data_IF_627830311507
#
_entry.id   IF_627830311507
#
_cell.length_a   1.000
_cell.length_b   1.000
_cell.length_c   1.000
_cell.angle_alpha   90.00
_cell.angle_beta   90.00
_cell.angle_gamma   90.00
#
_symmetry.space_group_name_H-M   'P 1'
#
loop_
_entity.id
_entity.type
_entity.pdbx_description
1 polymer ?
#
# COMPACT_ATOMS: atom_id res chain seq x y z
N UNK A 1 9.91 -15.81 19.09
CA UNK A 1 9.31 -14.80 18.56
C UNK A 1 7.81 -14.90 19.49
N UNK A 2 7.52 -13.95 19.81
CA UNK A 2 6.15 -13.67 20.87
C UNK A 2 5.18 -13.37 19.83
N UNK A 3 3.92 -14.02 20.30
CA UNK A 3 2.60 -14.14 19.19
C UNK A 3 2.24 -12.92 20.12
N UNK A 4 1.84 -11.63 19.79
CA UNK A 4 0.68 -10.54 20.21
C UNK A 4 -0.58 -10.84 19.33
N UNK A 5 -1.77 -11.34 20.29
CA UNK A 5 -3.22 -10.93 19.46
C UNK A 5 -3.45 -9.96 19.72
N UNK A 6 -4.44 -9.61 18.90
CA UNK A 6 -5.30 -8.28 18.61
C UNK A 6 -6.40 -8.73 18.67
N UNK A 7 -7.61 -7.87 19.76
CA UNK A 7 -8.71 -8.27 19.98
C UNK A 7 -9.49 -8.20 18.38
N UNK A 8 -10.52 -8.06 18.12
CA UNK A 8 -11.61 -8.81 17.03
C UNK A 8 -12.08 -6.86 16.80
N UNK A 9 -12.30 -6.12 18.08
CA UNK A 9 -12.17 -4.69 18.01
C UNK A 9 -11.10 -3.34 17.16
N UNK A 10 -10.12 -3.87 17.29
CA UNK A 10 -8.62 -3.94 16.86
C UNK A 10 -8.44 -3.90 15.17
N UNK A 11 -9.00 -5.49 14.54
CA UNK A 11 -9.02 -5.65 13.56
C UNK A 11 -9.89 -5.24 12.83
N UNK A 12 -11.09 -4.59 13.17
CA UNK A 12 -12.36 -3.78 13.08
C UNK A 12 -12.01 -2.13 12.15
N UNK A 13 -11.09 -1.62 13.21
CA UNK A 13 -10.60 -0.40 12.79
C UNK A 13 -10.06 -0.48 11.53
N UNK A 14 -8.81 -1.48 10.70
CA UNK A 14 -8.56 -1.34 9.78
C UNK A 14 -9.45 -1.40 8.70
N UNK A 15 -8.98 -0.54 7.68
CA UNK A 15 -9.51 -0.60 6.12
C UNK A 15 -8.82 -1.02 5.12
N UNK A 16 -9.16 -2.41 4.44
CA UNK A 16 -8.53 -3.03 3.66
C UNK A 16 -9.47 -2.80 2.19
N UNK A 17 -8.88 -2.28 0.98
CA UNK A 17 -9.51 -1.57 -0.26
C UNK A 17 -8.55 -2.40 -1.53
N UNK A 18 -9.60 -3.04 -2.35
CA UNK A 18 -8.72 -3.33 -3.56
C UNK A 18 -8.57 -2.13 -4.76
N UNK A 19 -7.56 -1.39 -4.94
CA UNK A 19 -6.86 -0.23 -5.62
C UNK A 19 -6.54 -0.86 -6.87
N UNK A 20 -6.28 0.46 -7.87
CA UNK A 20 -5.83 0.54 -8.98
C UNK A 20 -4.28 1.11 -9.33
N UNK A 21 -3.40 0.70 -9.04
CA UNK A 21 -1.86 1.12 -9.71
C UNK A 21 -2.30 2.17 -11.20
N UNK A 22 -2.18 2.96 -11.01
CA UNK A 22 -2.54 4.22 -12.20
C UNK A 22 -0.67 4.75 -12.66
N UNK A 23 0.46 4.57 -12.04
CA UNK A 23 1.27 4.99 -12.24
C UNK A 23 2.95 4.11 -11.44
N UNK A 24 3.98 3.41 -11.89
CA UNK A 24 4.50 2.82 -10.67
C UNK A 24 6.26 3.40 -11.61
N UNK A 25 7.32 3.73 -10.97
CA UNK A 25 8.84 3.81 -11.43
C UNK A 25 9.24 3.72 -10.10
N UNK A 26 10.51 3.08 -10.49
CA UNK A 26 12.24 2.97 -9.90
C UNK A 26 12.25 3.61 -8.51
N UNK A 27 12.49 3.47 -7.24
CA UNK A 27 13.67 4.44 -6.24
C UNK A 27 14.49 4.94 -6.06
N UNK A 28 15.94 5.28 -6.92
CA UNK A 28 17.18 5.41 -7.06
C UNK A 28 17.28 5.37 -5.98
N UNK A 29 16.86 6.23 -4.98
CA UNK A 29 17.28 6.46 -3.25
C UNK A 29 17.36 5.35 -2.24
N UNK A 30 16.56 4.37 -2.86
CA UNK A 30 16.09 3.33 -2.10
C UNK A 30 17.35 2.40 -1.47
N UNK A 31 17.70 2.05 -0.33
CA UNK A 31 18.57 1.04 -0.06
C UNK A 31 18.19 -0.08 -0.39
N UNK A 32 17.01 -0.54 -0.60
CA UNK A 32 16.76 -2.04 -1.17
C UNK A 32 15.71 -1.61 -2.58
N UNK A 33 15.70 -2.44 -3.19
CA UNK A 33 14.88 -1.89 -4.78
C UNK A 33 13.45 -2.18 -4.38
N UNK A 34 13.11 -0.48 -4.93
CA UNK A 34 11.46 -0.25 -4.52
C UNK A 34 11.28 0.16 -5.55
N UNK A 35 9.75 0.43 -5.84
CA UNK A 35 8.86 0.92 -6.34
C UNK A 35 7.96 2.02 -6.30
N UNK A 36 8.26 2.97 -6.69
CA UNK A 36 7.02 4.38 -6.13
C UNK A 36 5.72 4.43 -6.84
N UNK A 37 4.45 3.67 -6.12
CA UNK A 37 3.30 3.48 -7.15
C UNK A 37 2.20 4.72 -6.54
N UNK A 38 1.63 4.79 -7.61
CA UNK A 38 0.58 6.64 -7.51
C UNK A 38 -0.83 5.03 -7.55
N UNK A 39 -1.49 5.25 -6.18
CA UNK A 39 -2.91 4.00 -6.78
C UNK A 39 -3.88 4.93 -6.29
N UNK A 40 -4.78 4.59 -7.24
CA UNK A 40 -6.53 5.50 -6.79
C UNK A 40 -6.93 4.43 -6.33
N UNK A 41 -7.57 5.41 -4.66
CA UNK A 41 -8.46 4.43 -3.83
C UNK A 41 -10.45 4.99 -4.01
N UNK A 42 -10.51 5.63 -5.13
CA UNK A 42 -11.74 6.34 -5.68
C UNK A 42 -11.80 7.82 -4.86
N UNK A 43 -13.11 8.17 -5.21
CA UNK A 43 -13.52 9.65 -4.79
C UNK A 43 -13.01 10.09 -3.67
N UNK A 44 -13.74 8.59 -2.36
CA UNK A 44 -13.50 9.08 -1.16
C UNK A 44 -12.12 9.57 -0.22
N UNK A 45 -11.22 9.13 -0.72
CA UNK A 45 -9.99 8.64 -0.25
C UNK A 45 -9.02 9.64 -1.24
N UNK A 46 -8.49 9.32 -2.48
CA UNK A 46 -8.17 10.24 -3.68
C UNK A 46 -6.94 9.06 -4.01
N UNK A 47 -5.99 9.51 -4.48
CA UNK A 47 -4.82 9.06 -4.96
C UNK A 47 -3.95 9.12 -3.60
N UNK A 48 -3.20 7.77 -3.55
CA UNK A 48 -2.01 8.07 -2.28
C UNK A 48 -0.72 7.02 -2.87
N UNK A 49 0.67 7.83 -2.33
CA UNK A 49 1.53 7.27 -3.05
C UNK A 49 2.07 6.17 -1.61
N UNK A 50 2.60 4.89 -2.41
CA UNK A 50 3.50 4.37 -1.46
C UNK A 50 4.74 3.49 -2.41
N UNK A 51 5.52 2.71 -1.53
CA UNK A 51 6.65 2.56 -1.94
C UNK A 51 7.20 0.90 -1.49
N UNK A 52 6.37 -0.23 -1.86
CA UNK A 52 6.04 -1.55 -1.67
C UNK A 52 8.07 -1.91 -2.09
N UNK A 53 8.35 -2.82 -1.30
CA UNK A 53 9.77 -3.12 -1.87
C UNK A 53 9.40 -4.70 -2.38
N UNK A 54 8.99 -4.96 -3.55
CA UNK A 54 8.45 -5.90 -4.43
C UNK A 54 9.47 -5.80 -6.03
N UNK A 55 10.60 -5.13 -6.27
CA UNK A 55 10.94 -5.11 -7.27
C UNK A 55 11.94 -6.04 -7.58
N UNK A 56 12.07 -7.11 -7.01
CA UNK A 56 12.59 -8.35 -6.87
C UNK A 56 11.30 -9.56 -7.52
N UNK A 57 9.86 -9.52 -7.52
CA UNK A 57 8.85 -9.86 -7.91
C UNK A 57 7.93 -9.66 -9.24
N UNK A 58 8.00 -8.40 -9.82
CA UNK A 58 7.66 -7.79 -10.54
C UNK A 58 8.13 -6.13 -11.08
N UNK A 59 8.22 -6.49 -12.23
CA UNK A 59 8.36 -5.16 -13.32
C UNK A 59 7.17 -4.21 -12.92
N UNK A 60 7.52 -2.69 -13.30
CA UNK A 60 6.83 -1.83 -12.82
C UNK A 60 5.65 -1.65 -13.70
N UNK A 61 5.98 -1.97 -15.01
CA UNK A 61 5.16 -2.01 -16.47
C UNK A 61 3.54 -3.18 -16.23
N UNK A 62 4.01 -4.53 -15.21
CA UNK A 62 3.18 -5.42 -14.45
C UNK A 62 2.29 -4.54 -13.64
N UNK A 63 2.87 -4.28 -13.01
CA UNK A 63 2.29 -3.32 -11.77
C UNK A 63 1.25 -1.96 -11.99
N UNK A 64 1.50 -1.10 -13.15
CA UNK A 64 0.63 -0.67 -13.73
C UNK A 64 -0.66 -1.14 -14.28
N UNK A 65 -1.83 -0.43 -14.03
CA UNK A 65 -3.10 -1.06 -14.14
C UNK A 65 -3.68 -2.49 -13.70
N UNK A 66 -3.00 -3.19 -12.83
CA UNK A 66 -2.86 -4.27 -12.15
C UNK A 66 -4.02 -3.63 -10.88
N UNK A 67 -4.56 -4.52 -10.08
CA UNK A 67 -5.65 -4.34 -8.95
C UNK A 67 -4.89 -5.21 -7.55
N UNK A 68 -5.00 -4.20 -6.91
CA UNK A 68 -3.70 -4.96 -5.25
C UNK A 68 -4.60 -4.71 -4.43
N UNK A 69 -4.66 -5.38 -3.62
CA UNK A 69 -5.02 -4.88 -1.80
C UNK A 69 -4.29 -4.15 -1.15
N UNK A 70 -4.67 -3.56 -0.78
CA UNK A 70 -3.70 -2.59 0.36
C UNK A 70 -5.09 -1.96 1.28
N UNK A 71 -4.07 -2.24 2.61
CA UNK A 71 -4.75 -1.64 3.69
C UNK A 71 -4.39 -0.46 4.09
N UNK A 72 -5.56 0.37 4.09
CA UNK A 72 -5.22 2.00 4.58
C UNK A 72 -5.07 2.18 6.31
N UNK A 73 -4.25 2.22 6.65
CA UNK A 73 -4.44 2.64 8.29
C UNK A 73 -4.58 4.17 8.00
N UNK A 74 -5.90 4.03 9.01
CA UNK A 74 -6.04 5.82 9.21
C UNK A 74 -5.54 5.98 10.87
N UNK A 75 -4.27 6.44 10.63
CA UNK A 75 -3.61 6.96 12.07
C UNK A 75 -5.27 8.31 12.36
N UNK A 76 -5.79 7.23 13.57
CA UNK A 76 -6.42 8.33 14.21
C UNK A 76 -5.50 9.14 14.99
N UNK A 77 -5.88 10.47 14.69
CA UNK A 77 -4.99 11.72 14.96
C UNK A 77 -6.14 11.80 16.71
N UNK A 78 -5.39 10.72 17.42
CA UNK A 78 -5.47 10.54 19.24
C UNK A 78 -4.62 11.36 19.70
N UNK A 79 -4.36 12.53 20.05
CA UNK A 79 -3.28 12.90 20.67
C UNK A 79 -2.94 12.52 22.22
#
# INVERSE_FOLDING_TARGET
MSITTIAWNGFMKMTLRVVRNHQGSGVAEARKSAYKLLMDFGQEVGQRKSSPQIAGLYTPDRLVDSWWWWSIFHPSRSG
#
